data_IF_860218168659
#
_entry.id   IF_860218168659
#
_cell.length_a   1.000
_cell.length_b   1.000
_cell.length_c   1.000
_cell.angle_alpha   90.00
_cell.angle_beta   90.00
_cell.angle_gamma   90.00
#
_symmetry.space_group_name_H-M   'P 1'
#
loop_
_entity.id
_entity.type
_entity.pdbx_description
1 polymer ?
#
# COMPACT_ATOMS: atom_id res chain seq x y z
N UNK A 1 -26.04 -6.92 -27.29
CA UNK A 1 -26.18 -5.94 -27.02
C UNK A 1 -24.45 -5.33 -27.38
N UNK A 2 -24.48 -4.24 -27.41
CA UNK A 2 -23.09 -3.72 -27.43
C UNK A 2 -22.16 -3.30 -26.30
N UNK A 3 -21.14 -3.68 -25.36
CA UNK A 3 -20.86 -3.70 -24.36
C UNK A 3 -20.26 -2.34 -24.18
N UNK A 4 -19.68 -1.76 -25.17
CA UNK A 4 -18.91 -0.49 -25.18
C UNK A 4 -20.11 0.99 -25.35
N UNK A 5 -21.20 0.64 -25.94
CA UNK A 5 -22.45 1.54 -25.47
C UNK A 5 -22.93 1.28 -24.24
N UNK A 6 -23.32 -0.09 -23.65
CA UNK A 6 -23.83 -0.17 -22.41
C UNK A 6 -22.59 0.78 -21.11
N UNK A 7 -21.45 0.58 -21.42
CA UNK A 7 -20.55 1.06 -20.80
C UNK A 7 -21.07 2.79 -20.57
N UNK A 8 -21.11 3.48 -22.19
CA UNK A 8 -21.22 4.56 -21.96
C UNK A 8 -22.39 5.37 -21.53
N UNK A 9 -23.32 4.82 -21.98
CA UNK A 9 -25.03 4.52 -21.22
C UNK A 9 -24.46 4.87 -19.48
N UNK A 10 -24.31 4.22 -19.31
CA UNK A 10 -24.22 4.15 -17.63
C UNK A 10 -23.35 5.15 -17.14
N UNK A 11 -22.03 5.34 -17.46
CA UNK A 11 -21.59 7.25 -17.05
C UNK A 11 -22.42 8.08 -17.82
N UNK A 12 -22.79 8.15 -18.59
CA UNK A 12 -23.64 9.44 -18.83
C UNK A 12 -24.81 9.39 -17.60
N UNK A 13 -25.74 7.77 -17.69
CA UNK A 13 -27.05 8.19 -16.93
C UNK A 13 -26.02 8.60 -14.92
N UNK A 14 -25.24 7.70 -15.21
CA UNK A 14 -24.30 8.11 -13.42
C UNK A 14 -23.83 9.93 -13.81
N UNK A 15 -23.11 10.59 -14.35
CA UNK A 15 -22.94 12.04 -14.35
C UNK A 15 -24.85 12.54 -14.47
N UNK A 16 -25.56 12.00 -15.00
CA UNK A 16 -27.13 12.78 -15.05
C UNK A 16 -27.56 12.69 -13.25
N UNK A 17 -27.37 11.51 -12.76
CA UNK A 17 -27.73 11.51 -11.79
C UNK A 17 -27.08 12.47 -10.51
N UNK A 18 -26.03 12.21 -10.92
CA UNK A 18 -24.75 13.36 -9.81
C UNK A 18 -24.85 14.79 -9.86
N UNK A 19 -25.50 14.94 -11.28
CA UNK A 19 -25.64 16.87 -11.52
C UNK A 19 -27.59 16.69 -11.24
N UNK A 20 -28.20 15.97 -11.15
CA UNK A 20 -29.76 16.03 -10.56
C UNK A 20 -30.28 14.78 -10.32
N UNK A 21 -30.72 14.52 -8.85
CA UNK A 21 -30.99 13.58 -8.36
C UNK A 21 -32.57 13.37 -8.35
N UNK A 22 -32.97 12.97 -9.57
CA UNK A 22 -34.60 13.17 -9.88
C UNK A 22 -34.82 11.73 -9.99
N UNK A 23 -36.23 11.18 -9.91
CA UNK A 23 -36.79 9.98 -9.83
C UNK A 23 -35.94 9.15 -11.31
N UNK A 24 -36.70 10.19 -12.27
CA UNK A 24 -36.43 9.66 -13.83
C UNK A 24 -34.83 9.23 -13.98
N UNK A 25 -33.59 10.30 -13.16
CA UNK A 25 -32.19 10.10 -13.41
C UNK A 25 -31.94 8.59 -12.77
N UNK A 26 -32.76 8.60 -11.51
CA UNK A 26 -32.66 7.23 -10.72
C UNK A 26 -32.92 5.97 -11.73
N UNK A 27 -33.94 5.67 -11.92
CA UNK A 27 -34.81 5.00 -13.20
C UNK A 27 -33.56 4.54 -14.54
N UNK A 28 -33.77 5.54 -14.78
CA UNK A 28 -32.07 5.33 -15.83
C UNK A 28 -31.06 4.70 -15.76
N UNK A 29 -30.67 5.33 -14.06
CA UNK A 29 -29.22 4.61 -14.00
C UNK A 29 -29.69 3.42 -13.61
N UNK A 30 -30.42 3.06 -12.75
CA UNK A 30 -30.30 1.81 -12.47
C UNK A 30 -30.47 0.62 -13.58
N UNK A 31 -31.75 1.10 -15.15
CA UNK A 31 -31.70 0.43 -16.12
C UNK A 31 -30.09 0.21 -16.59
N UNK A 32 -29.40 1.10 -16.50
CA UNK A 32 -28.18 1.21 -17.05
C UNK A 32 -27.31 -0.16 -16.50
N UNK A 33 -27.20 0.24 -14.77
CA UNK A 33 -26.57 -0.91 -14.19
C UNK A 33 -26.99 -2.23 -14.47
N UNK A 34 -28.27 -2.37 -14.57
CA UNK A 34 -29.18 -3.60 -15.24
C UNK A 34 -28.45 -4.52 -15.98
N UNK A 35 -28.12 -3.62 -17.23
CA UNK A 35 -27.79 -3.92 -18.50
C UNK A 35 -26.26 -4.76 -18.33
N UNK A 36 -25.59 -3.79 -17.76
CA UNK A 36 -23.98 -4.10 -17.10
C UNK A 36 -23.96 -5.05 -16.46
N UNK A 37 -24.61 -5.89 -15.21
CA UNK A 37 -25.12 -6.83 -14.50
C UNK A 37 -25.37 -7.90 -15.47
N UNK A 38 -26.39 -7.94 -16.60
CA UNK A 38 -26.51 -8.74 -17.38
C UNK A 38 -25.06 -9.38 -18.03
N UNK A 39 -24.06 -8.50 -18.77
CA UNK A 39 -23.38 -8.92 -19.42
C UNK A 39 -22.18 -9.27 -18.84
N UNK A 40 -22.59 -9.16 -16.88
CA UNK A 40 -21.26 -9.79 -16.51
C UNK A 40 -21.59 -10.68 -15.33
N UNK A 41 -22.84 -11.30 -15.90
CA UNK A 41 -23.24 -12.38 -15.12
C UNK A 41 -22.17 -13.77 -15.25
N UNK A 42 -22.13 -14.51 -14.08
CA UNK A 42 -21.23 -15.34 -13.99
C UNK A 42 -21.01 -16.69 -15.27
N UNK A 43 -20.19 -16.27 -15.68
CA UNK A 43 -19.63 -17.63 -17.07
C UNK A 43 -19.88 -16.66 -18.16
N UNK A 44 -19.83 -15.40 -18.10
CA UNK A 44 -19.75 -14.65 -19.51
C UNK A 44 -17.63 -13.46 -19.41
N UNK A 45 -17.65 -13.54 -20.49
CA UNK A 45 -16.69 -13.10 -20.88
C UNK A 45 -16.24 -11.73 -20.31
N UNK A 46 -15.90 -10.84 -19.42
CA UNK A 46 -15.82 -9.90 -19.23
C UNK A 46 -14.46 -9.08 -19.21
N UNK A 47 -13.46 -9.50 -21.16
CA UNK A 47 -12.51 -8.68 -21.31
C UNK A 47 -12.64 -7.47 -21.75
N UNK A 48 -14.36 -6.97 -22.34
CA UNK A 48 -14.34 -5.89 -22.69
C UNK A 48 -14.26 -4.59 -21.30
N UNK A 49 -14.20 -5.19 -20.39
CA UNK A 49 -14.01 -4.42 -19.00
C UNK A 49 -12.09 -3.92 -18.80
N UNK A 50 -11.41 -3.80 -19.66
CA UNK A 50 -10.06 -3.12 -18.93
C UNK A 50 -9.84 -2.07 -18.30
N UNK A 51 -9.39 -2.66 -17.23
CA UNK A 51 -8.95 -1.07 -16.07
C UNK A 51 -7.92 0.02 -16.71
N UNK A 52 -6.95 -1.08 -17.95
CA UNK A 52 -6.41 0.23 -18.35
C UNK A 52 -7.11 1.19 -19.45
N UNK A 53 -8.25 0.97 -19.81
CA UNK A 53 -9.12 2.01 -20.71
C UNK A 53 -9.38 2.84 -19.83
N UNK A 54 -9.32 4.34 -20.27
CA UNK A 54 -10.45 5.14 -19.90
C UNK A 54 -11.65 5.20 -19.32
N UNK A 55 -12.49 4.31 -20.11
CA UNK A 55 -14.07 4.48 -20.43
C UNK A 55 -14.32 3.09 -19.24
N UNK A 56 -13.89 1.94 -19.50
CA UNK A 56 -14.10 1.26 -17.99
C UNK A 56 -13.20 1.70 -16.73
N UNK A 57 -12.60 2.70 -16.06
CA UNK A 57 -12.09 3.66 -15.59
C UNK A 57 -13.14 4.42 -15.16
N UNK A 58 -14.12 5.21 -16.05
CA UNK A 58 -15.14 5.99 -15.65
C UNK A 58 -16.05 5.17 -15.23
N UNK A 59 -16.55 4.16 -15.86
CA UNK A 59 -17.48 3.51 -15.33
C UNK A 59 -17.36 3.02 -13.75
N UNK A 60 -15.95 2.38 -13.51
CA UNK A 60 -15.54 1.76 -11.91
C UNK A 60 -15.68 3.38 -11.32
N UNK A 61 -15.45 4.86 -11.87
CA UNK A 61 -15.55 6.00 -11.00
C UNK A 61 -17.13 6.05 -10.50
N UNK A 62 -17.58 6.27 -11.81
CA UNK A 62 -19.14 6.60 -11.60
C UNK A 62 -20.20 5.35 -10.23
N UNK A 63 -19.90 4.22 -10.23
CA UNK A 63 -20.42 3.08 -9.60
C UNK A 63 -19.91 3.67 -8.27
N UNK A 64 -18.28 3.64 -8.28
CA UNK A 64 -17.52 4.49 -6.55
C UNK A 64 -18.45 5.39 -6.01
N UNK A 65 -18.72 6.47 -6.59
CA UNK A 65 -19.68 7.73 -6.60
C UNK A 65 -20.96 7.27 -6.03
N UNK A 66 -21.62 6.13 -6.69
CA UNK A 66 -22.96 5.61 -6.32
C UNK A 66 -22.95 4.92 -4.95
N UNK A 67 -21.75 4.23 -4.52
CA UNK A 67 -21.79 3.18 -2.79
C UNK A 67 -21.11 4.56 -2.38
N UNK A 68 -20.44 5.66 -2.34
CA UNK A 68 -20.01 6.73 -1.54
C UNK A 68 -21.16 7.48 -0.98
N UNK A 69 -21.76 8.01 -1.92
CA UNK A 69 -23.40 8.87 -1.72
C UNK A 69 -24.70 8.78 -0.59
N UNK A 70 -24.55 8.80 0.16
CA UNK A 70 -25.03 8.82 1.57
C UNK A 70 -26.54 8.69 0.89
N UNK A 71 -27.27 9.53 0.13
CA UNK A 71 -28.24 10.05 -0.10
C UNK A 71 -28.75 9.00 -1.30
N UNK A 72 -28.01 8.21 -2.06
CA UNK A 72 -28.27 7.11 -2.80
C UNK A 72 -29.10 6.39 -1.86
N UNK A 73 -30.36 5.78 -3.38
CA UNK A 73 -31.69 4.85 -2.57
C UNK A 73 -30.63 3.54 -2.53
N UNK A 74 -31.38 2.85 -1.88
CA UNK A 74 -30.84 1.78 -1.13
C UNK A 74 -31.37 0.46 -2.12
N UNK A 75 -32.29 0.68 -3.50
CA UNK A 75 -32.35 -0.26 -4.85
C UNK A 75 -31.48 -0.09 -5.60
N UNK A 76 -30.91 1.59 -5.56
CA UNK A 76 -29.64 2.01 -6.47
C UNK A 76 -28.50 1.10 -6.23
N UNK A 77 -28.04 1.49 -4.66
CA UNK A 77 -26.49 1.00 -4.40
C UNK A 77 -26.29 -0.62 -4.08
N UNK A 78 -27.92 -1.22 -3.62
CA UNK A 78 -27.97 -3.04 -4.42
C UNK A 78 -27.59 -3.44 -5.62
N UNK A 79 -28.26 -2.73 -6.43
CA UNK A 79 -28.06 -2.99 -7.97
C UNK A 79 -26.28 -2.49 -7.96
N UNK A 80 -25.80 -1.36 -8.18
CA UNK A 80 -24.09 -1.47 -7.86
C UNK A 80 -23.00 -2.04 -7.12
N UNK A 81 -23.69 -2.89 -5.98
CA UNK A 81 -22.99 -3.66 -5.20
C UNK A 81 -23.09 -4.80 -6.17
N UNK A 82 -24.36 -5.42 -6.37
CA UNK A 82 -24.20 -7.10 -7.32
C UNK A 82 -23.14 -6.58 -8.75
N UNK A 83 -23.43 -5.78 -9.18
CA UNK A 83 -21.95 -5.21 -10.28
C UNK A 83 -20.65 -5.27 -9.98
N UNK A 84 -20.53 -4.52 -9.39
CA UNK A 84 -19.17 -4.76 -8.96
C UNK A 84 -18.45 -5.95 -7.99
N UNK A 85 -19.27 -6.73 -8.00
CA UNK A 85 -18.89 -8.10 -7.30
C UNK A 85 -18.52 -8.91 -8.31
N UNK A 86 -19.42 -9.00 -9.42
CA UNK A 86 -19.85 -9.22 -10.50
C UNK A 86 -18.33 -8.64 -11.24
N UNK A 87 -17.80 -7.86 -11.21
CA UNK A 87 -16.91 -7.29 -11.93
C UNK A 87 -15.32 -7.72 -11.04
N UNK A 88 -15.35 -7.75 -9.45
CA UNK A 88 -14.42 -8.06 -8.71
C UNK A 88 -14.04 -9.03 -8.97
N UNK A 89 -14.37 -10.35 -9.60
CA UNK A 89 -14.37 -11.72 -10.10
C UNK A 89 -13.33 -11.88 -10.75
N UNK A 90 -12.81 -10.61 -10.90
CA UNK A 90 -11.41 -10.89 -12.59
C UNK A 90 -10.59 -9.96 -11.38
N UNK A 91 -8.90 -10.51 -11.10
CA UNK A 91 -8.10 -9.83 -10.67
C UNK A 91 -7.76 -8.36 -10.91
N UNK A 92 -7.92 -8.32 -12.21
CA UNK A 92 -7.15 -6.90 -12.75
C UNK A 92 -8.09 -6.03 -12.10
N UNK A 93 -9.42 -5.84 -12.26
CA UNK A 93 -10.62 -5.14 -12.13
C UNK A 93 -10.62 -5.24 -10.28
N UNK A 94 -10.62 -6.14 -9.54
CA UNK A 94 -10.46 -6.28 -8.40
C UNK A 94 -9.22 -5.07 -7.68
N UNK A 95 -8.30 -5.51 -8.46
CA UNK A 95 -6.64 -4.24 -8.25
C UNK A 95 -6.75 -2.99 -8.35
N UNK A 96 -7.49 -2.54 -9.91
CA UNK A 96 -8.12 -1.22 -10.15
C UNK A 96 -8.88 -1.01 -8.89
N UNK A 97 -9.80 -1.75 -8.53
CA UNK A 97 -11.26 -1.32 -7.44
C UNK A 97 -10.21 -0.55 -6.42
N UNK A 98 -8.89 -1.84 -6.09
CA UNK A 98 -8.40 -1.37 -4.44
C UNK A 98 -7.60 -0.12 -4.71
N UNK A 99 -6.83 -0.15 -5.70
CA UNK A 99 -5.69 1.06 -5.70
C UNK A 99 -5.97 2.06 -6.30
N UNK A 100 -7.06 2.07 -7.24
CA UNK A 100 -7.29 3.62 -7.75
C UNK A 100 -8.75 3.89 -7.22
N UNK A 101 -9.34 3.25 -6.99
CA UNK A 101 -10.54 4.05 -6.09
C UNK A 101 -10.61 4.05 -4.45
N UNK A 102 -9.59 3.34 -3.86
CA UNK A 102 -9.94 3.16 -2.16
C UNK A 102 -10.96 2.43 -1.83
N UNK A 103 -11.75 1.27 -2.72
CA UNK A 103 -12.86 0.58 -3.03
C UNK A 103 -13.19 0.17 -1.42
N UNK A 104 -12.00 -0.38 -0.75
CA UNK A 104 -12.26 -1.05 0.85
C UNK A 104 -12.85 -0.59 1.33
N UNK A 105 -12.12 1.21 1.42
CA UNK A 105 -12.40 1.92 2.27
C UNK A 105 -13.98 2.78 2.30
N UNK A 106 -14.58 2.83 0.91
CA UNK A 106 -15.48 3.22 0.45
C UNK A 106 -16.53 1.90 0.96
N UNK A 107 -16.18 1.06 1.04
CA UNK A 107 -17.22 -0.21 1.20
C UNK A 107 -16.82 -0.45 2.86
N UNK A 108 -16.12 -0.14 3.28
CA UNK A 108 -15.87 -0.10 4.36
C UNK A 108 -17.22 1.03 5.51
N UNK A 109 -17.22 2.49 4.96
CA UNK A 109 -17.85 3.36 4.95
C UNK A 109 -19.51 3.44 4.65
N UNK A 110 -19.65 2.64 3.73
CA UNK A 110 -21.02 2.26 2.92
C UNK A 110 -21.94 1.22 4.03
N UNK A 111 -20.98 0.44 4.85
CA UNK A 111 -21.10 -0.55 5.47
C UNK A 111 -21.67 -0.05 6.84
N UNK A 112 -20.85 0.70 7.38
CA UNK A 112 -20.86 1.73 8.93
C UNK A 112 -22.22 2.43 8.70
N UNK A 113 -22.33 3.26 6.93
CA UNK A 113 -23.82 3.94 7.26
C UNK A 113 -25.17 3.34 7.49
N UNK A 114 -25.22 2.14 6.74
CA UNK A 114 -25.97 1.50 6.53
C UNK A 114 -26.24 0.43 8.29
N UNK A 115 -25.21 0.21 8.68
CA UNK A 115 -25.76 0.15 10.21
C UNK A 115 -25.98 1.21 11.41
N UNK A 116 -25.98 2.60 10.76
CA UNK A 116 -26.03 3.35 12.17
C UNK A 116 -27.53 4.09 11.93
N UNK A 117 -27.51 4.02 10.44
CA UNK A 117 -28.99 4.48 9.84
C UNK A 117 -30.55 4.26 10.80
N UNK A 118 -30.72 5.65 11.80
CA UNK A 118 -31.58 5.04 13.01
C UNK A 118 -33.39 4.78 12.33
N UNK A 119 -33.18 3.89 11.73
CA UNK A 119 -35.22 3.42 11.04
C UNK A 119 -34.67 2.17 10.11
N UNK A 120 -33.59 1.68 9.78
CA UNK A 120 -33.14 0.00 9.57
C UNK A 120 -33.90 -1.14 10.55
N UNK A 121 -34.37 -2.10 10.04
CA UNK A 121 -34.91 -3.23 10.48
C UNK A 121 -33.94 -4.06 11.53
N UNK A 122 -33.85 -4.23 13.08
CA UNK A 122 -33.10 -5.60 13.55
C UNK A 122 -32.35 -6.41 12.68
N UNK A 123 -32.73 -6.77 11.62
CA UNK A 123 -32.18 -7.80 10.51
C UNK A 123 -31.18 -7.37 9.64
N UNK A 124 -30.85 -5.98 10.05
CA UNK A 124 -29.20 -5.36 9.25
C UNK A 124 -28.01 -5.29 10.14
N UNK A 125 -28.60 -5.93 11.39
CA UNK A 125 -27.33 -6.03 12.52
C UNK A 125 -26.77 -7.28 12.48
N UNK A 126 -27.72 -8.30 12.45
CA UNK A 126 -27.76 -9.48 12.32
C UNK A 126 -26.66 -9.31 10.75
N UNK A 127 -27.16 -9.31 9.85
CA UNK A 127 -26.41 -9.22 8.74
C UNK A 127 -24.42 -8.46 9.19
N UNK A 128 -24.68 -7.66 9.14
CA UNK A 128 -23.60 -6.58 9.90
C UNK A 128 -22.52 -8.00 10.23
N UNK A 129 -22.90 -8.45 11.87
CA UNK A 129 -22.30 -9.42 12.67
C UNK A 129 -21.95 -10.60 11.38
N UNK A 130 -22.74 -10.95 10.59
CA UNK A 130 -22.68 -12.10 9.83
C UNK A 130 -21.13 -11.74 8.79
N UNK A 131 -21.24 -10.31 8.23
CA UNK A 131 -20.46 -9.85 7.38
C UNK A 131 -18.73 -9.96 8.23
N UNK A 132 -19.00 -9.37 8.98
CA UNK A 132 -17.60 -9.10 10.09
C UNK A 132 -17.11 -10.95 10.40
N UNK A 133 -18.27 -11.78 10.99
CA UNK A 133 -17.61 -13.25 10.94
C UNK A 133 -16.75 -13.51 9.16
N UNK A 134 -17.56 -13.38 8.45
CA UNK A 134 -17.20 -14.33 6.82
C UNK A 134 -15.78 -13.49 6.46
N UNK A 135 -15.25 -12.26 6.65
CA UNK A 135 -14.45 -11.68 6.85
C UNK A 135 -13.42 -11.98 7.52
N UNK A 136 -13.81 -12.34 8.79
CA UNK A 136 -12.82 -12.79 9.89
C UNK A 136 -12.29 -14.21 9.34
N UNK A 137 -13.35 -15.04 8.71
CA UNK A 137 -12.85 -16.62 8.33
C UNK A 137 -12.11 -16.22 7.13
N UNK A 138 -12.24 -15.13 6.36
CA UNK A 138 -11.28 -14.80 5.04
C UNK A 138 -10.23 -14.58 5.25
N UNK A 139 -9.90 -14.14 6.78
CA UNK A 139 -8.25 -13.86 6.70
C UNK A 139 -7.65 -15.01 7.05
N UNK A 140 -8.59 -16.39 7.30
CA UNK A 140 -7.45 -17.26 7.35
C UNK A 140 -7.76 -18.39 5.95
N UNK A 141 -8.21 -17.47 4.83
CA UNK A 141 -8.17 -18.38 3.43
C UNK A 141 -6.97 -18.39 2.64
N UNK A 142 -7.06 -19.63 2.05
CA UNK A 142 -5.46 -20.07 0.98
C UNK A 142 -5.08 -18.64 0.26
N UNK A 143 -5.88 -18.13 -0.10
CA UNK A 143 -5.53 -17.06 -1.28
C UNK A 143 -5.30 -15.90 -0.36
N UNK A 144 -4.13 -15.75 -0.75
CA UNK A 144 -3.67 -14.23 -0.10
C UNK A 144 -4.18 -12.75 -0.15
N UNK A 145 -4.37 -12.90 -1.43
CA UNK A 145 -5.04 -11.63 -2.12
C UNK A 145 -6.54 -11.26 -1.22
N UNK A 146 -7.74 -12.44 -1.30
CA UNK A 146 -8.44 -12.31 -0.39
C UNK A 146 -7.88 -12.24 1.66
N UNK A 147 -7.04 -12.78 1.90
CA UNK A 147 -6.87 -12.39 3.21
C UNK A 147 -6.11 -10.64 3.55
N UNK A 148 -5.57 -10.20 2.09
CA UNK A 148 -5.41 -9.28 2.03
C UNK A 148 -6.67 -7.87 2.41
N UNK A 149 -7.30 -7.85 1.56
CA UNK A 149 -8.46 -7.38 1.24
C UNK A 149 -9.72 -7.46 2.13
N UNK A 150 -10.05 -8.84 2.50
CA UNK A 150 -10.83 -8.91 3.78
C UNK A 150 -9.88 -8.08 5.29
N UNK A 151 -8.69 -8.32 5.25
CA UNK A 151 -7.81 -7.54 6.17
C UNK A 151 -7.84 -6.03 6.55
N UNK A 152 -8.00 -5.46 5.07
CA UNK A 152 -8.34 -3.59 4.55
C UNK A 152 -9.35 -3.84 4.95
N UNK A 153 -10.36 -4.29 4.55
CA UNK A 153 -12.23 -3.93 4.83
C UNK A 153 -11.52 -3.87 6.62
N UNK A 154 -11.98 -4.92 7.20
CA UNK A 154 -11.59 -5.22 8.79
C UNK A 154 -10.86 -4.09 9.31
N UNK A 155 -9.56 -3.24 8.75
CA UNK A 155 -8.94 -2.63 9.58
C UNK A 155 -10.07 -1.21 9.15
N UNK A 156 -10.09 -0.98 8.11
CA UNK A 156 -10.96 0.08 8.17
C UNK A 156 -12.23 0.11 8.83
N UNK A 157 -12.87 -0.80 9.19
CA UNK A 157 -13.98 -0.78 10.01
C UNK A 157 -13.33 -1.21 11.58
N UNK A 158 -12.63 -1.34 11.87
CA UNK A 158 -12.70 -2.10 13.73
C UNK A 158 -11.42 -1.20 13.29
N UNK A 159 -10.80 0.16 13.51
CA UNK A 159 -9.68 0.88 14.11
C UNK A 159 -10.56 1.83 14.66
N UNK A 160 -11.54 2.04 14.80
CA UNK A 160 -12.21 3.08 15.42
C UNK A 160 -13.54 2.86 16.30
N UNK A 161 -13.92 1.35 16.53
CA UNK A 161 -15.09 0.66 16.69
C UNK A 161 -14.23 -0.20 18.12
N UNK A 162 -15.85 -0.33 19.02
CA UNK A 162 -15.44 -1.16 20.13
C UNK A 162 -15.44 -2.66 19.33
N UNK A 163 -16.49 -3.21 17.75
CA UNK A 163 -16.06 -4.73 17.48
C UNK A 163 -14.75 -4.38 17.15
N UNK A 164 -14.08 -3.86 16.56
CA UNK A 164 -12.45 -3.46 16.42
C UNK A 164 -11.57 -4.12 17.42
N UNK A 165 -11.72 -3.93 18.96
CA UNK A 165 -11.23 -4.39 20.07
C UNK A 165 -11.12 -5.79 20.13
N UNK A 166 -11.80 -6.44 18.89
CA UNK A 166 -12.22 -8.10 19.20
C UNK A 166 -11.10 -8.49 18.22
N UNK A 167 -10.89 -8.01 17.15
CA UNK A 167 -9.74 -8.08 16.16
C UNK A 167 -8.39 -7.61 16.16
N UNK A 168 -8.23 -6.30 16.82
CA UNK A 168 -7.06 -6.05 16.94
C UNK A 168 -7.05 -5.49 18.51
N UNK A 169 -7.39 -7.03 19.32
CA UNK A 169 -6.89 -6.66 21.46
C UNK A 169 -5.48 -7.14 21.14
N UNK A 170 -4.72 -7.02 22.49
CA UNK A 170 -3.60 -7.57 22.61
C UNK A 170 -3.39 -8.92 22.87
N UNK A 171 -4.36 -9.32 22.53
CA UNK A 171 -3.95 -10.96 22.65
C UNK A 171 -4.01 -12.02 20.99
N UNK A 172 -4.60 -10.87 19.69
CA UNK A 172 -4.85 -11.20 18.68
C UNK A 172 -3.86 -10.69 18.02
N UNK A 173 -3.28 -9.19 18.41
CA UNK A 173 -2.65 -8.48 17.10
C UNK A 173 -1.61 -9.15 17.25
N UNK A 174 -0.81 -9.43 17.68
CA UNK A 174 0.53 -10.56 17.53
C UNK A 174 0.37 -11.47 16.34
N UNK A 175 -0.87 -12.21 16.05
CA UNK A 175 -1.25 -13.17 15.39
C UNK A 175 -1.60 -12.51 14.06
N UNK A 176 -1.80 -11.22 14.18
CA UNK A 176 -1.69 -10.18 13.10
C UNK A 176 -1.21 -9.60 12.27
N UNK A 177 0.04 -9.29 13.34
CA UNK A 177 1.16 -9.08 12.72
C UNK A 177 2.13 -10.34 11.79
N UNK A 178 2.21 -11.17 12.72
CA UNK A 178 2.71 -12.68 12.00
C UNK A 178 1.93 -12.60 10.77
N UNK A 179 0.60 -12.70 10.17
CA UNK A 179 0.16 -12.36 9.09
C UNK A 179 0.54 -11.75 8.06
N UNK A 180 0.73 -10.23 8.50
CA UNK A 180 1.04 -9.35 7.74
C UNK A 180 2.34 -9.63 7.49
N UNK A 181 3.72 -9.92 8.16
CA UNK A 181 4.62 -10.27 7.57
C UNK A 181 5.05 -11.10 6.63
N UNK A 182 4.29 -12.90 6.88
CA UNK A 182 4.42 -13.62 6.78
C UNK A 182 3.75 -13.39 5.04
N UNK A 183 3.01 -12.51 4.80
CA UNK A 183 2.60 -12.08 3.15
C UNK A 183 2.93 -11.61 3.01
N UNK A 184 3.61 -10.44 3.44
CA UNK A 184 5.01 -9.42 2.96
C UNK A 184 5.99 -10.47 2.39
N UNK A 185 6.93 -11.09 3.48
CA UNK A 185 8.29 -11.84 2.82
C UNK A 185 7.91 -12.89 1.81
N UNK A 186 6.71 -14.10 1.76
CA UNK A 186 6.07 -15.04 1.47
C UNK A 186 5.61 -14.74 0.13
N UNK A 187 4.72 -13.63 0.15
CA UNK A 187 3.48 -13.49 -1.02
C UNK A 187 3.55 -14.02 -1.80
N UNK A 188 2.60 -14.76 -2.74
CA UNK A 188 2.67 -15.17 -3.81
C UNK A 188 2.99 -14.81 -5.13
N UNK A 189 2.60 -12.95 -4.75
CA UNK A 189 3.19 -12.03 -5.82
C UNK A 189 3.60 -10.54 -5.70
N UNK A 190 3.90 -9.74 -6.43
CA UNK A 190 4.55 -8.42 -5.91
C UNK A 190 3.53 -7.92 -5.55
N UNK A 191 2.24 -7.70 -6.12
CA UNK A 191 0.94 -6.61 -6.01
C UNK A 191 0.46 -6.93 -4.96
N UNK A 192 0.19 -8.72 -4.10
CA UNK A 192 0.12 -8.94 -2.69
C UNK A 192 0.50 -8.72 -1.82
N UNK A 193 2.08 -8.05 -1.61
CA UNK A 193 3.06 -7.62 -1.23
C UNK A 193 2.71 -6.12 -0.90
N UNK A 194 2.51 -5.56 -2.20
CA UNK A 194 2.90 -3.91 -2.33
C UNK A 194 1.57 -3.59 -1.19
N UNK A 195 0.29 -4.72 -1.57
CA UNK A 195 -1.21 -3.75 -0.75
C UNK A 195 -1.19 -4.46 0.61
N UNK A 196 -0.23 -5.38 0.82
CA UNK A 196 -0.12 -5.91 2.69
C UNK A 196 0.84 -4.94 3.17
N UNK A 197 1.55 -3.97 2.57
CA UNK A 197 2.82 -3.03 3.05
C UNK A 197 1.42 -1.40 3.38
N UNK A 198 0.89 -1.75 2.00
CA UNK A 198 0.19 -0.23 1.90
C UNK A 198 -0.86 -0.28 3.30
N UNK A 199 -1.46 -1.35 3.76
CA UNK A 199 -2.45 -2.46 4.83
C UNK A 199 -1.80 -1.74 5.96
N UNK A 200 -0.58 -2.63 5.91
CA UNK A 200 0.82 -1.90 7.56
C UNK A 200 0.92 -0.64 7.74
N UNK A 201 1.04 0.34 6.79
CA UNK A 201 1.23 1.63 7.14
C UNK A 201 -0.01 2.49 7.23
N UNK A 202 -0.84 1.78 6.86
CA UNK A 202 -2.37 2.35 7.25
C UNK A 202 -2.53 2.15 8.31
N UNK A 203 -2.39 0.68 8.89
CA UNK A 203 -2.41 -0.05 10.37
C UNK A 203 -1.59 0.99 11.26
N UNK A 204 -0.22 1.39 10.93
CA UNK A 204 0.40 2.20 12.06
C UNK A 204 -0.08 3.76 12.03
N UNK A 205 -1.05 3.91 11.35
CA UNK A 205 -1.48 5.23 11.69
C UNK A 205 -1.72 5.62 13.33
N UNK A 206 -2.53 4.19 13.50
CA UNK A 206 -2.65 3.72 14.89
C UNK A 206 -1.77 4.10 16.07
N UNK A 207 -1.79 4.49 17.11
CA UNK A 207 -0.92 4.41 18.11
C UNK A 207 -0.97 3.80 19.26
N UNK A 208 -2.06 3.00 18.81
CA UNK A 208 -2.17 1.62 19.85
C UNK A 208 -1.65 0.41 19.16
N UNK A 209 -1.32 0.94 17.42
CA UNK A 209 -0.91 -0.54 17.01
C UNK A 209 0.78 -0.46 16.85
N UNK A 210 0.99 1.22 17.31
CA UNK A 210 2.59 1.86 16.92
C UNK A 210 3.10 0.71 18.41
N UNK A 211 1.92 1.41 19.50
CA UNK A 211 2.61 0.83 20.56
C UNK A 211 2.93 -0.94 20.87
N UNK A 212 1.99 -1.63 20.56
CA UNK A 212 1.76 -2.85 20.05
C UNK A 212 2.86 -3.44 18.99
N UNK A 213 3.32 -3.21 18.04
CA UNK A 213 4.35 -3.23 16.96
C UNK A 213 5.76 -2.98 17.88
N UNK A 214 5.72 -1.84 18.77
CA UNK A 214 7.23 -1.82 20.04
C UNK A 214 7.81 -2.81 20.59
N UNK A 215 6.58 -3.71 21.27
CA UNK A 215 7.03 -4.68 21.96
C UNK A 215 6.92 -6.26 21.72
N UNK A 216 6.46 -6.20 19.73
CA UNK A 216 6.59 -7.88 19.49
C UNK A 216 7.75 -8.42 19.80
N UNK A 217 7.74 -9.34 20.33
CA UNK A 217 9.21 -9.95 20.12
C UNK A 217 9.70 -10.31 19.17
N UNK A 218 8.75 -10.69 18.02
CA UNK A 218 9.73 -11.35 16.97
C UNK A 218 9.82 -9.88 15.86
N UNK A 219 9.84 -8.91 16.13
CA UNK A 219 9.40 -7.56 15.04
C UNK A 219 11.09 -7.29 14.51
N UNK A 220 12.05 -7.46 15.02
CA UNK A 220 13.38 -7.64 14.62
C UNK A 220 14.04 -8.37 14.06
N UNK A 221 13.50 -10.01 14.03
CA UNK A 221 13.34 -11.40 13.17
C UNK A 221 12.65 -10.76 11.91
N UNK A 222 11.32 -10.72 12.02
CA UNK A 222 10.63 -10.16 10.81
C UNK A 222 11.63 -9.07 9.91
N UNK A 223 11.55 -7.78 10.61
CA UNK A 223 12.84 -6.47 9.95
C UNK A 223 13.89 -7.36 8.73
N UNK A 224 14.15 -8.14 10.08
CA UNK A 224 15.71 -8.80 8.61
C UNK A 224 14.89 -9.53 7.40
N UNK A 225 14.45 -9.99 7.88
CA UNK A 225 13.24 -10.85 6.59
C UNK A 225 13.14 -9.97 5.21
N UNK A 226 12.38 -8.66 6.26
CA UNK A 226 11.52 -7.53 4.90
C UNK A 226 12.98 -6.62 4.47
N UNK A 227 14.48 -6.05 4.88
CA UNK A 227 15.63 -5.99 3.95
C UNK A 227 16.20 -7.27 3.55
N UNK A 228 15.80 -8.63 3.88
CA UNK A 228 16.61 -9.16 2.47
C UNK A 228 15.91 -9.44 1.64
N UNK A 229 14.50 -8.79 1.30
CA UNK A 229 13.54 -8.76 -0.14
C UNK A 229 14.09 -7.23 -0.73
N UNK A 230 15.06 -6.32 -0.33
CA UNK A 230 15.61 -5.59 -1.09
C UNK A 230 16.85 -6.03 -1.64
N UNK A 231 17.41 -6.92 -1.28
CA UNK A 231 18.70 -7.83 -1.34
C UNK A 231 18.16 -8.24 -3.12
N UNK A 232 17.27 -8.77 -3.11
CA UNK A 232 16.52 -9.74 -4.00
C UNK A 232 16.36 -8.75 -5.53
N UNK A 233 16.21 -7.70 -5.65
CA UNK A 233 15.79 -6.53 -7.01
C UNK A 233 14.19 -6.83 -7.08
N UNK A 234 13.62 -6.28 -6.44
CA UNK A 234 11.98 -6.80 -6.65
C UNK A 234 11.14 -5.73 -7.13
N UNK A 235 10.09 -6.50 -8.28
CA UNK A 235 9.18 -4.86 -8.48
C UNK A 235 8.68 -4.38 -7.15
N UNK A 236 8.53 -5.50 -6.11
CA UNK A 236 7.93 -4.21 -4.83
C UNK A 236 8.85 -3.32 -3.87
N UNK A 237 9.92 -3.34 -4.46
CA UNK A 237 10.94 -2.21 -3.66
C UNK A 237 10.55 -1.32 -3.18
N UNK A 238 10.17 -0.16 -4.29
CA UNK A 238 9.07 0.89 -3.84
C UNK A 238 8.54 1.22 -2.38
N UNK A 239 7.14 -0.54 -2.27
CA UNK A 239 6.76 -0.31 -1.18
C UNK A 239 7.37 -0.81 -0.40
N UNK A 240 8.50 -1.88 -0.35
CA UNK A 240 9.44 -1.76 0.71
C UNK A 240 9.94 -0.94 1.25
N UNK A 241 10.78 -0.14 0.53
CA UNK A 241 10.74 1.33 1.40
C UNK A 241 10.21 1.73 2.01
N UNK A 242 8.86 2.14 1.41
CA UNK A 242 7.51 2.72 2.01
C UNK A 242 7.26 2.37 3.22
N UNK A 243 7.27 1.02 3.49
CA UNK A 243 7.16 0.21 4.95
C UNK A 243 8.22 0.83 5.85
N UNK A 244 9.38 0.47 5.11
CA UNK A 244 10.55 0.63 6.34
C UNK A 244 10.83 2.32 6.90
N UNK A 245 10.49 3.11 5.99
CA UNK A 245 10.06 4.79 6.34
C UNK A 245 9.27 5.02 7.13
N UNK A 246 8.14 4.22 6.85
CA UNK A 246 7.04 4.29 7.75
C UNK A 246 7.46 3.94 9.26
N UNK A 247 8.13 2.48 9.23
CA UNK A 247 8.30 2.33 10.84
C UNK A 247 9.61 3.18 11.26
N UNK A 248 10.55 3.55 10.55
CA UNK A 248 11.64 5.17 10.93
C UNK A 248 10.39 6.16 11.31
N UNK A 249 9.06 6.48 11.06
CA UNK A 249 8.78 7.41 11.85
C UNK A 249 7.50 6.68 12.92
N UNK A 250 7.95 5.92 13.73
CA UNK A 250 7.31 5.42 15.22
C UNK A 250 8.78 5.35 16.14
N UNK A 251 8.26 6.07 16.59
CA UNK A 251 9.26 5.96 18.03
C UNK A 251 9.34 4.70 18.42
N UNK A 252 10.91 3.98 18.97
CA UNK A 252 11.04 2.82 19.55
C UNK A 252 11.79 2.11 18.34
N UNK A 253 10.60 2.14 16.91
CA UNK A 253 11.17 1.13 15.72
C UNK A 253 12.26 1.75 14.95
N UNK A 254 12.26 3.25 14.70
CA UNK A 254 13.89 3.82 13.97
C UNK A 254 15.04 3.21 14.43
N UNK A 255 15.72 3.03 15.92
CA UNK A 255 16.48 2.27 16.28
C UNK A 255 16.33 1.05 15.65
N UNK A 256 15.64 0.28 15.90
CA UNK A 256 15.74 -1.12 15.50
C UNK A 256 15.95 -1.54 14.38
N UNK A 257 15.19 -0.54 13.31
CA UNK A 257 15.31 -0.47 11.95
C UNK A 257 17.12 0.24 11.61
N UNK A 258 17.55 0.94 11.80
CA UNK A 258 18.78 1.84 11.53
C UNK A 258 19.74 0.86 12.30
N UNK A 259 19.38 0.18 13.68
CA UNK A 259 20.05 -0.85 13.80
C UNK A 259 20.63 -2.47 13.00
N UNK A 260 19.54 -2.26 12.79
CA UNK A 260 19.71 -4.26 12.08
C UNK A 260 20.29 -3.37 10.51
N UNK A 261 20.50 -2.20 10.01
CA UNK A 261 20.97 -2.21 8.68
C UNK A 261 22.57 -1.42 9.31
N UNK A 262 22.87 -1.37 10.51
CA UNK A 262 24.11 -0.82 10.91
C UNK A 262 25.17 -2.16 11.18
N UNK A 263 24.35 -3.62 11.61
CA UNK A 263 24.92 -4.51 11.39
C UNK A 263 25.18 -5.00 10.62
N UNK A 264 26.18 -4.37 9.80
CA UNK A 264 26.33 -4.72 8.73
C UNK A 264 28.12 -5.83 8.77
N UNK A 265 27.89 -7.11 8.48
CA UNK A 265 29.18 -7.62 8.95
C UNK A 265 30.51 -7.28 8.65
N UNK A 266 30.14 -7.15 7.09
CA UNK A 266 31.49 -6.66 5.97
C UNK A 266 32.27 -5.52 6.32
N UNK A 267 31.02 -4.84 6.98
CA UNK A 267 31.32 -2.86 7.17
C UNK A 267 32.19 -3.31 8.87
N UNK A 268 32.11 -4.32 9.23
CA UNK A 268 32.70 -4.50 11.06
C UNK A 268 33.89 -4.93 11.06
N UNK A 269 34.69 -5.16 9.67
CA UNK A 269 35.58 -6.59 10.00
C UNK A 269 36.65 -5.54 8.63
N UNK A 270 37.44 -4.89 8.94
CA UNK A 270 38.47 -4.00 7.99
C UNK A 270 39.37 -5.16 7.17
N UNK A 271 39.41 -6.46 7.44
CA UNK A 271 40.03 -7.38 6.86
C UNK A 271 39.33 -8.28 5.75
N UNK A 272 38.02 -7.25 5.67
CA UNK A 272 36.82 -8.06 4.84
C UNK A 272 36.11 -6.70 3.99
N UNK A 273 36.74 -5.57 4.30
CA UNK A 273 36.31 -4.22 2.97
C UNK A 273 37.27 -4.36 2.27
N UNK A 274 36.02 -4.43 1.26
CA UNK A 274 36.83 -4.32 -0.52
C UNK A 274 36.33 -3.19 -0.58
N UNK A 275 37.13 -2.29 -1.60
CA UNK A 275 35.87 -0.69 -1.46
C UNK A 275 35.62 -1.00 -3.08
N UNK A 276 35.45 -2.16 -3.94
CA UNK A 276 34.94 -1.70 -5.03
C UNK A 276 33.40 -3.39 -4.64
N UNK A 277 32.48 -2.69 -4.98
CA UNK A 277 31.08 -3.21 -4.75
C UNK A 277 31.17 -4.33 -6.02
N UNK A 278 31.37 -5.31 -6.10
CA UNK A 278 31.43 -6.63 -6.57
C UNK A 278 30.21 -6.94 -6.94
N UNK A 279 29.18 -7.26 -7.52
CA UNK A 279 27.74 -7.70 -7.28
C UNK A 279 27.25 -9.16 -6.10
N UNK A 280 28.64 -9.89 -5.60
CA UNK A 280 28.52 -10.39 -4.75
C UNK A 280 27.94 -9.52 -3.38
N UNK A 281 28.32 -8.38 -3.31
CA UNK A 281 28.43 -7.69 -1.99
C UNK A 281 26.99 -7.31 -1.79
N UNK A 282 25.91 -7.28 -2.99
CA UNK A 282 24.58 -7.27 -2.48
C UNK A 282 23.13 -7.46 -1.44
N UNK A 283 24.32 -8.96 -0.79
CA UNK A 283 23.50 -9.72 -0.28
C UNK A 283 22.89 -9.03 0.98
N UNK A 284 23.90 -8.35 1.68
CA UNK A 284 23.81 -7.63 2.76
C UNK A 284 22.94 -6.21 2.58
N UNK A 285 21.43 -6.10 3.59
CA UNK A 285 21.05 -5.02 3.60
C UNK A 285 21.42 -4.00 2.99
N UNK A 286 22.76 -3.28 4.09
CA UNK A 286 23.22 -1.97 3.24
C UNK A 286 23.56 -1.98 2.05
N UNK A 287 24.06 -2.70 1.81
CA UNK A 287 24.99 -2.39 0.49
C UNK A 287 23.53 -2.34 -1.04
N UNK A 288 22.47 -3.17 -0.36
CA UNK A 288 21.18 -3.06 -1.46
C UNK A 288 20.96 -2.37 -1.03
N UNK A 289 20.68 -1.16 0.04
CA UNK A 289 20.18 0.23 0.09
C UNK A 289 20.64 1.20 -0.57
N UNK A 290 22.19 1.24 -0.41
CA UNK A 290 23.33 2.16 -1.12
C UNK A 290 23.36 2.06 -2.91
N UNK A 291 23.24 0.49 -3.33
CA UNK A 291 22.59 0.20 -4.27
C UNK A 291 21.45 0.90 -5.07
N UNK A 292 20.24 0.45 -4.75
CA UNK A 292 18.98 1.07 -4.60
C UNK A 292 18.83 2.74 -4.84
N UNK A 293 19.70 3.47 -4.12
CA UNK A 293 19.86 4.97 -3.72
C UNK A 293 20.62 5.19 -5.19
N UNK A 294 22.09 4.32 -5.85
CA UNK A 294 22.30 5.04 -6.91
C UNK A 294 21.81 4.63 -8.01
N UNK A 295 20.33 4.22 -8.29
CA UNK A 295 19.63 3.41 -9.45
C UNK A 295 18.63 4.74 -9.76
N UNK A 296 18.77 4.67 -11.39
CA UNK A 296 18.04 5.55 -12.02
C UNK A 296 16.64 5.43 -12.01
N UNK A 297 16.16 7.06 -11.19
CA UNK A 297 14.42 7.01 -11.38
C UNK A 297 14.00 6.97 -11.97
N UNK A 298 14.27 6.86 -13.69
CA UNK A 298 13.99 6.38 -15.08
C UNK A 298 12.97 5.11 -14.86
N UNK A 299 14.07 4.33 -14.34
CA UNK A 299 13.94 2.55 -14.53
C UNK A 299 13.17 2.23 -13.26
N UNK A 300 13.35 2.64 -12.01
CA UNK A 300 12.78 2.56 -10.76
C UNK A 300 12.00 3.74 -10.08
N UNK A 301 11.69 4.47 -10.86
CA UNK A 301 10.44 5.77 -9.87
C UNK A 301 10.61 5.89 -8.99
N UNK A 302 10.11 5.77 -8.08
CA UNK A 302 10.37 6.41 -6.60
C UNK A 302 11.19 5.43 -5.98
N UNK A 303 11.48 4.44 -5.92
CA UNK A 303 12.78 3.34 -5.42
C UNK A 303 13.91 4.22 -4.69
N UNK A 304 14.51 4.61 -5.63
CA UNK A 304 15.55 5.21 -5.40
C UNK A 304 15.49 6.80 -4.09
N UNK A 305 14.61 7.36 -4.45
CA UNK A 305 14.19 8.22 -3.44
C UNK A 305 13.96 7.91 -1.86
N UNK A 306 13.69 6.88 -1.95
CA UNK A 306 12.98 6.24 -0.87
C UNK A 306 13.88 5.44 -0.03
N UNK A 307 15.09 4.78 -0.87
CA UNK A 307 16.34 4.74 -0.75
C UNK A 307 17.49 5.86 0.21
N UNK A 308 17.55 6.81 -0.80
CA UNK A 308 17.68 8.49 -0.42
C UNK A 308 17.51 8.53 1.24
N UNK A 309 15.80 8.75 1.51
CA UNK A 309 15.74 9.20 2.48
C UNK A 309 15.97 8.20 3.94
N UNK A 310 15.83 6.71 3.21
CA UNK A 310 15.93 5.97 4.53
C UNK A 310 17.91 5.61 4.48
N UNK A 311 18.53 6.14 3.74
CA UNK A 311 20.04 6.40 4.47
C UNK A 311 20.06 7.74 5.15
N UNK A 312 19.27 9.06 4.97
CA UNK A 312 18.81 10.06 5.57
C UNK A 312 19.05 9.56 7.61
N UNK A 313 17.29 8.94 7.63
CA UNK A 313 17.20 8.58 8.81
C UNK A 313 18.36 7.63 9.28
N UNK A 314 19.10 7.13 8.68
CA UNK A 314 19.80 6.17 9.41
C UNK A 314 21.21 6.86 10.04
N UNK A 315 21.55 7.91 9.14
CA UNK A 315 22.53 8.95 9.36
C UNK A 315 22.45 9.64 10.34
N UNK A 316 20.95 11.09 10.35
CA UNK A 316 20.05 11.48 11.91
C UNK A 316 20.41 10.69 12.99
N UNK A 317 19.78 8.59 12.78
CA UNK A 317 19.43 8.31 14.17
C UNK A 317 21.16 8.03 14.79
N UNK A 318 22.27 7.71 14.06
CA UNK A 318 23.61 7.49 14.21
C UNK A 318 24.08 9.10 15.24
N UNK A 319 23.72 10.25 14.55
CA UNK A 319 24.33 11.42 15.02
C UNK A 319 23.59 11.26 16.50
N UNK A 320 21.79 10.94 16.53
CA UNK A 320 21.37 11.20 17.65
C UNK A 320 21.90 10.49 18.68
N UNK A 321 21.68 9.13 18.14
CA UNK A 321 22.82 8.41 19.61
C UNK A 321 24.06 7.96 19.70
N UNK A 322 25.10 8.72 19.10
CA UNK A 322 26.35 9.30 19.23
C UNK A 322 27.06 7.97 18.67
N UNK A 323 26.75 7.01 17.50
CA UNK A 323 26.94 5.70 17.11
C UNK A 323 28.56 6.55 15.96
N UNK A 324 28.92 7.17 16.25
CA UNK A 324 29.80 8.10 15.28
C UNK A 324 31.13 6.73 15.04
N UNK A 325 31.77 6.09 15.59
CA UNK A 325 32.69 5.16 15.54
C UNK A 325 32.45 3.85 14.04
N UNK A 326 30.58 3.89 14.15
CA UNK A 326 29.71 2.91 13.48
C UNK A 326 30.01 3.91 11.89
N UNK A 327 29.95 4.94 11.69
CA UNK A 327 30.29 5.35 10.06
C UNK A 327 31.28 5.66 9.55
N UNK A 328 32.44 5.60 9.74
CA UNK A 328 33.61 5.53 9.07
C UNK A 328 33.99 4.32 7.82
N UNK A 329 33.36 3.14 8.13
CA UNK A 329 33.25 2.38 6.61
C UNK A 329 31.92 2.24 6.01
N UNK A 330 31.08 3.23 6.33
CA UNK A 330 29.78 3.36 5.84
C UNK A 330 30.13 5.03 4.95
N UNK A 331 30.62 5.74 5.21
CA UNK A 331 30.76 7.28 4.29
C UNK A 331 32.01 6.78 3.44
N UNK A 332 31.93 6.15 3.38
CA UNK A 332 33.12 5.58 2.60
C UNK A 332 32.17 4.98 1.33
N UNK A 333 31.25 4.68 1.47
CA UNK A 333 30.56 3.76 0.15
C UNK A 333 29.34 4.87 -0.63
N UNK A 334 28.65 5.31 0.96
CA UNK A 334 27.50 6.63 0.76
C UNK A 334 27.94 7.82 -0.18
N UNK A 335 28.96 8.01 0.03
CA UNK A 335 29.55 9.46 -0.07
C UNK A 335 29.68 9.25 -1.44
N UNK A 336 30.98 8.25 -2.08
CA UNK A 336 30.89 8.41 -3.87
C UNK A 336 29.31 8.17 -4.54
N UNK A 337 28.46 7.25 -4.07
CA UNK A 337 27.61 7.08 -4.47
C UNK A 337 26.46 8.54 -4.35
N UNK A 338 26.26 9.20 -3.28
CA UNK A 338 25.67 10.65 -3.31
C UNK A 338 26.35 11.35 -3.86
N UNK A 339 27.66 11.59 -4.12
CA UNK A 339 28.35 12.41 -5.35
C UNK A 339 28.23 12.49 -6.53
N UNK A 340 28.21 11.10 -7.34
CA UNK A 340 27.31 10.36 -8.74
C UNK A 340 26.32 11.12 -9.06
N UNK A 341 25.65 11.17 -8.09
CA UNK A 341 23.62 11.84 -8.02
C UNK A 341 23.56 13.07 -8.66
N UNK A 342 25.23 13.73 -8.09
CA UNK A 342 25.14 15.67 -8.31
C UNK A 342 25.11 15.84 -9.49
N UNK A 343 24.93 14.89 -10.66
CA UNK A 343 24.91 15.38 -12.06
C UNK A 343 23.64 16.05 -12.06
N UNK A 344 23.96 17.07 -12.94
CA UNK A 344 22.93 18.18 -13.17
C UNK A 344 22.08 17.64 -14.25
N UNK A 345 20.63 17.42 -14.37
CA UNK A 345 19.73 16.60 -15.24
C UNK A 345 20.06 17.78 -16.26
N UNK A 346 20.23 17.22 -17.60
CA UNK A 346 20.18 17.51 -19.17
C UNK A 346 18.65 17.22 -19.44
N UNK A 347 17.86 16.69 -19.19
CA UNK A 347 16.76 16.21 -19.81
C UNK A 347 15.44 17.31 -20.18
N UNK A 348 14.71 17.10 -21.04
CA UNK A 348 13.52 18.22 -21.59
C UNK A 348 12.29 17.93 -20.68
N UNK A 349 12.19 16.62 -20.23
CA UNK A 349 10.79 16.05 -20.11
C UNK A 349 10.43 16.14 -18.76
N UNK A 350 9.24 17.40 -17.94
CA UNK A 350 9.32 18.01 -17.15
C UNK A 350 9.18 16.91 -15.81
N UNK A 351 8.60 15.78 -16.27
CA UNK A 351 8.43 14.49 -15.11
C UNK A 351 9.49 14.11 -14.65
N UNK A 352 9.87 13.29 -15.99
CA UNK A 352 11.21 12.57 -15.19
C UNK A 352 12.14 13.94 -14.72
N UNK A 353 12.40 15.37 -14.92
CA UNK A 353 13.26 16.11 -14.65
C UNK A 353 12.97 16.24 -13.42
N UNK A 354 11.76 16.47 -12.79
CA UNK A 354 11.13 16.61 -11.76
C UNK A 354 11.68 15.52 -10.34
N UNK A 355 11.76 14.35 -10.81
CA UNK A 355 12.55 13.13 -10.32
C UNK A 355 13.89 13.30 -9.86
N UNK A 356 14.47 13.74 -11.60
CA UNK A 356 15.63 13.92 -11.01
C UNK A 356 16.63 14.89 -9.87
N UNK A 357 15.36 16.07 -10.08
CA UNK A 357 15.82 17.34 -9.34
C UNK A 357 15.66 16.75 -8.08
N UNK A 358 14.88 15.91 -7.72
CA UNK A 358 14.22 15.43 -6.66
C UNK A 358 15.28 14.19 -5.82
N UNK A 359 15.97 13.95 -6.73
CA UNK A 359 16.75 12.69 -6.46
C UNK A 359 18.27 13.15 -5.62
N UNK A 360 18.82 14.21 -6.58
CA UNK A 360 19.60 15.24 -6.36
C UNK A 360 19.48 15.92 -4.94
N UNK A 361 18.22 16.81 -4.77
CA UNK A 361 18.06 17.18 -3.36
C UNK A 361 17.96 16.31 -2.55
N UNK A 362 17.71 15.22 -2.48
CA UNK A 362 17.88 13.88 -1.29
C UNK A 362 19.40 13.64 -1.43
N UNK A 363 19.97 13.41 -2.57
CA UNK A 363 21.66 13.11 -2.18
C UNK A 363 22.35 13.86 -1.13
N UNK A 364 22.07 15.82 -1.63
CA UNK A 364 22.60 16.62 -0.71
C UNK A 364 22.10 16.70 0.37
N UNK A 365 21.09 16.46 0.97
CA UNK A 365 20.36 16.03 2.53
C UNK A 365 21.01 15.10 2.94
N UNK A 366 21.59 13.87 2.98
CA UNK A 366 22.19 12.97 3.20
C UNK A 366 23.87 13.22 3.49
N UNK A 367 24.41 13.99 2.42
CA UNK A 367 25.97 14.39 2.62
C UNK A 367 25.59 15.66 3.96
N UNK A 368 24.47 16.10 4.02
CA UNK A 368 24.60 17.62 4.80
C UNK A 368 24.88 16.83 6.60
N UNK A 369 23.87 16.18 6.59
CA UNK A 369 23.28 15.02 7.47
C UNK A 369 25.10 14.18 7.94
N UNK A 370 25.67 13.71 6.67
CA UNK A 370 26.99 13.19 7.17
C UNK A 370 28.25 14.14 7.86
N UNK A 371 27.76 15.44 7.05
CA UNK A 371 28.92 16.78 7.20
C UNK A 371 28.18 17.31 8.60
N UNK A 372 27.11 16.92 9.29
CA UNK A 372 26.82 17.85 10.43
C UNK A 372 27.28 16.65 11.57
N UNK A 373 27.91 15.31 11.31
CA UNK A 373 28.87 14.69 12.40
C UNK A 373 29.86 14.95 12.67
N UNK A 374 30.17 16.12 13.96
CA UNK A 374 31.49 16.42 14.60
C UNK A 374 31.93 15.47 15.13
#
# INVERSE_FOLDING_TARGET
>A
MDPTSCMKGLVMAGSQFRNNRSDANILQLQRQIELMISLTMKGRSVKFFNPQQILPMECLSCLCDVIEDHHTPAALSHKTIVLLNNLASYPDIRDAMHTTFNFTSSLAIFLQYHTQSPGEPLVLQENVKSIYRTLIAYVSHSNQSIVVYSFSILSNLCLNEEIGEKVFNAKNIYQTFQLIFNIIVNGDSSHVRGFTCDLFIGLLKSPKIQQSVVIYEHFEACLMQVLHLITMDTESATKIFELLLSFCSVNGLRCTVCRALLNTPSLQDPDRYQPQIHQRQITEPFFALVHWAGQSVETHDQAPLFALDLLKEIFEEVIDSGLSAQLSPRTDVVVPMAVEQLTPPCDTDGSVLKLKCLKTVKALDVLLDILSIR
#
